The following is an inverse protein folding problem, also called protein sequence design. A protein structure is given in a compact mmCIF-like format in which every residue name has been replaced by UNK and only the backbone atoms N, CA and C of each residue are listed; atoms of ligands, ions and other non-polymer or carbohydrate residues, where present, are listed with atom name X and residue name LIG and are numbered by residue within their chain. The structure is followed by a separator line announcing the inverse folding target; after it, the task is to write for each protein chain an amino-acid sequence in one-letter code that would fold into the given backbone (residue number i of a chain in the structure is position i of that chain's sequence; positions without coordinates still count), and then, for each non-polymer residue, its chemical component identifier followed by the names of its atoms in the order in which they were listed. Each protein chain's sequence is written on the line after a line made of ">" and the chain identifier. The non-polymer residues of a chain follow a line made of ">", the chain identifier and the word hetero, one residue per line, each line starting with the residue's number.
data_IF_179868604228
#
_entry.id   IF_179868604228
#
_cell.length_a   1.000
_cell.length_b   1.000
_cell.length_c   1.000
_cell.angle_alpha   90.00
_cell.angle_beta   90.00
_cell.angle_gamma   90.00
#
_symmetry.space_group_name_H-M   'P 1'
#
loop_
_entity.id
_entity.type
_entity.pdbx_description
1 polymer ?
#
# COMPACT_ATOMS: atom_id res chain seq x y z
N UNK A 1 -67.17 -0.11 -12.24
CA UNK A 1 -67.05 -1.46 -13.14
C UNK A 1 -65.85 -1.76 -12.92
N UNK A 2 -65.88 -2.91 -11.94
CA UNK A 2 -65.92 -3.79 -11.98
C UNK A 2 -64.53 -4.57 -12.67
N UNK A 3 -63.55 -5.25 -12.14
CA UNK A 3 -62.82 -6.05 -12.86
C UNK A 3 -61.12 -6.34 -12.04
N UNK A 4 -61.57 -8.01 -11.35
CA UNK A 4 -60.74 -8.99 -10.33
C UNK A 4 -58.90 -8.77 -11.04
N UNK A 5 -57.98 -9.70 -10.10
CA UNK A 5 -56.60 -10.04 -10.36
C UNK A 5 -56.70 -11.30 -10.86
N UNK A 6 -55.46 -11.35 -11.57
CA UNK A 6 -55.20 -12.70 -11.73
C UNK A 6 -53.91 -13.01 -10.93
N UNK A 7 -53.59 -14.33 -10.15
CA UNK A 7 -52.99 -15.09 -8.96
C UNK A 7 -52.38 -15.55 -10.31
N UNK A 8 -51.02 -15.68 -10.34
CA UNK A 8 -50.00 -17.01 -10.86
C UNK A 8 -49.27 -17.18 -10.15
N UNK A 9 -48.95 -18.17 -9.19
CA UNK A 9 -48.06 -19.28 -8.50
C UNK A 9 -47.49 -19.88 -9.26
N UNK A 10 -45.61 -19.92 -8.64
CA UNK A 10 -44.87 -20.25 -8.96
C UNK A 10 -43.92 -20.45 -7.65
N UNK A 11 -43.99 -21.83 -7.23
CA UNK A 11 -43.24 -22.10 -6.39
C UNK A 11 -41.65 -22.57 -6.48
N UNK A 12 -41.17 -21.66 -5.32
CA UNK A 12 -40.08 -22.29 -4.61
C UNK A 12 -39.93 -23.28 -3.90
N UNK A 13 -39.21 -23.92 -4.86
CA UNK A 13 -38.16 -25.39 -4.37
C UNK A 13 -37.55 -25.19 -3.23
N UNK A 14 -38.02 -25.78 -1.89
CA UNK A 14 -37.07 -25.48 -0.81
C UNK A 14 -36.20 -26.49 -0.93
N UNK A 15 -34.79 -26.63 -1.33
CA UNK A 15 -34.29 -27.95 -0.78
C UNK A 15 -33.38 -27.92 0.47
N UNK A 16 -34.55 -28.93 1.29
CA UNK A 16 -33.82 -29.12 2.15
C UNK A 16 -32.39 -29.74 2.28
N UNK A 17 -31.26 -29.38 2.94
CA UNK A 17 -29.97 -30.19 3.07
C UNK A 17 -29.97 -30.56 4.60
N UNK A 18 -30.46 -32.16 4.70
CA UNK A 18 -30.25 -32.76 5.99
C UNK A 18 -28.74 -33.32 5.85
N UNK A 19 -28.95 -32.38 7.38
CA UNK A 19 -27.33 -32.63 7.76
C UNK A 19 -27.75 -33.85 8.90
N UNK A 20 -26.71 -35.08 8.52
CA UNK A 20 -26.19 -36.34 9.25
C UNK A 20 -26.15 -35.81 10.40
N UNK A 21 -26.12 -36.30 12.17
CA UNK A 21 -25.09 -35.50 12.93
C UNK A 21 -24.02 -36.56 13.29
N UNK A 22 -22.95 -36.30 13.54
CA UNK A 22 -21.72 -36.58 13.76
C UNK A 22 -21.97 -37.15 15.15
N UNK A 23 -22.02 -38.17 15.51
CA UNK A 23 -21.68 -39.38 16.64
C UNK A 23 -20.60 -39.08 17.34
N UNK A 24 -21.00 -38.63 19.14
CA UNK A 24 -20.31 -38.14 20.27
C UNK A 24 -18.99 -39.63 20.29
N UNK A 25 -18.09 -38.62 20.42
CA UNK A 25 -16.64 -39.49 20.67
C UNK A 25 -16.68 -39.73 22.35
N UNK A 26 -16.84 -40.33 22.88
CA UNK A 26 -16.60 -40.32 24.78
C UNK A 26 -15.35 -39.67 25.22
N UNK A 27 -15.06 -38.46 26.15
CA UNK A 27 -13.27 -38.34 26.09
C UNK A 27 -13.90 -39.15 27.47
N UNK A 28 -12.20 -40.39 27.40
CA UNK A 28 -12.33 -41.03 28.70
C UNK A 28 -10.92 -40.57 29.23
N UNK A 29 -11.44 -39.94 30.75
CA UNK A 29 -10.23 -39.78 31.48
C UNK A 29 -8.71 -39.94 31.40
N UNK A 30 -7.60 -39.40 31.01
CA UNK A 30 -6.50 -39.74 31.46
C UNK A 30 -5.78 -39.15 33.08
N UNK A 31 -5.64 -40.43 33.50
CA UNK A 31 -5.07 -39.66 34.74
C UNK A 31 -3.42 -39.72 34.62
N UNK A 32 -2.55 -38.42 35.25
CA UNK A 32 -1.61 -38.03 35.33
C UNK A 32 -1.18 -39.19 36.17
N UNK A 33 -0.37 -39.93 36.36
CA UNK A 33 0.68 -40.51 37.02
C UNK A 33 1.92 -40.57 36.20
N UNK A 34 2.81 -40.78 36.90
CA UNK A 34 4.36 -40.78 36.19
C UNK A 34 4.73 -39.76 35.24
N UNK A 35 5.45 -39.01 34.85
CA UNK A 35 6.00 -37.95 34.26
C UNK A 35 7.21 -37.77 34.58
N UNK A 36 7.82 -38.23 34.96
CA UNK A 36 9.76 -38.42 35.96
C UNK A 36 10.13 -38.84 35.34
N UNK A 37 10.36 -39.65 34.00
CA UNK A 37 11.73 -40.74 33.74
C UNK A 37 11.60 -40.81 31.91
N UNK A 38 11.96 -39.56 31.38
CA UNK A 38 12.21 -39.21 30.02
C UNK A 38 12.60 -38.12 29.36
N UNK A 39 14.27 -37.81 30.04
CA UNK A 39 14.75 -36.42 30.01
C UNK A 39 15.96 -36.97 29.46
N UNK A 40 16.36 -37.86 28.78
CA UNK A 40 17.78 -38.18 28.05
C UNK A 40 17.91 -38.91 26.80
N UNK A 41 17.15 -38.23 25.50
CA UNK A 41 17.89 -38.99 24.47
C UNK A 41 18.17 -38.05 23.55
N UNK A 42 18.87 -36.87 23.13
CA UNK A 42 19.04 -36.08 22.20
C UNK A 42 19.01 -36.80 20.59
N UNK A 43 18.99 -38.18 20.79
CA UNK A 43 18.95 -38.69 19.26
C UNK A 43 17.91 -38.41 18.25
N UNK A 44 16.82 -38.29 18.80
CA UNK A 44 15.14 -38.02 17.71
C UNK A 44 15.34 -36.89 16.80
N UNK A 45 16.08 -35.82 16.96
CA UNK A 45 15.97 -34.90 16.04
C UNK A 45 16.95 -35.11 14.99
N UNK A 46 17.83 -36.00 14.68
CA UNK A 46 18.23 -36.80 12.89
C UNK A 46 17.86 -37.26 12.84
N UNK A 47 16.57 -37.82 12.84
CA UNK A 47 15.81 -38.30 11.39
C UNK A 47 14.94 -37.82 10.52
N UNK A 48 14.21 -36.76 11.13
CA UNK A 48 13.15 -35.93 10.07
C UNK A 48 13.75 -34.81 9.37
N UNK A 49 14.49 -35.32 8.42
CA UNK A 49 14.85 -34.22 7.44
C UNK A 49 13.67 -33.12 6.94
N UNK A 50 12.94 -32.84 8.18
CA UNK A 50 12.07 -31.20 7.85
C UNK A 50 12.95 -30.32 8.10
N UNK A 51 13.68 -30.24 6.67
CA UNK A 51 14.48 -28.80 6.88
C UNK A 51 12.24 -27.65 6.62
N UNK A 52 12.72 -27.15 7.73
CA UNK A 52 11.39 -26.03 7.30
C UNK A 52 12.18 -25.52 6.69
N UNK A 53 11.71 -25.13 5.29
CA UNK A 53 11.51 -24.38 4.31
C UNK A 53 10.44 -23.22 4.55
N UNK A 54 11.53 -22.13 5.49
CA UNK A 54 11.34 -20.95 5.69
C UNK A 54 11.03 -20.14 3.94
N UNK A 55 9.45 -20.17 3.79
CA UNK A 55 9.50 -19.32 2.64
C UNK A 55 9.49 -17.97 2.55
N UNK A 56 10.94 -17.85 1.74
CA UNK A 56 11.27 -16.48 1.84
C UNK A 56 10.27 -15.79 1.74
N UNK A 57 9.65 -14.91 2.25
CA UNK A 57 8.52 -14.07 1.85
C UNK A 57 9.57 -13.29 0.74
N UNK A 58 9.26 -13.45 -0.72
CA UNK A 58 9.45 -12.03 -1.81
C UNK A 58 8.79 -10.99 -1.17
N UNK A 59 9.78 -9.72 -1.04
CA UNK A 59 9.62 -8.42 -0.94
C UNK A 59 8.94 -8.01 -2.29
N UNK A 60 7.30 -7.44 -1.61
CA UNK A 60 6.83 -6.79 -3.03
C UNK A 60 7.02 -5.32 -3.06
N UNK A 61 6.42 -5.41 -4.27
CA UNK A 61 6.40 -3.85 -4.82
C UNK A 61 5.05 -3.08 -4.97
N UNK A 62 4.79 -2.13 -3.70
CA UNK A 62 3.56 -1.28 -3.86
C UNK A 62 4.06 -0.18 -4.03
N UNK A 63 2.11 0.31 -4.41
CA UNK A 63 1.79 1.80 -4.64
C UNK A 63 0.60 1.85 -2.94
N UNK A 64 0.86 2.43 -2.43
CA UNK A 64 0.38 2.30 -1.12
C UNK A 64 -0.30 3.86 -0.75
N UNK A 65 -1.04 3.97 -0.14
CA UNK A 65 -1.84 5.55 0.51
C UNK A 65 -1.95 6.57 -0.98
N UNK A 66 -2.67 6.23 -2.08
CA UNK A 66 -2.54 7.44 -3.46
C UNK A 66 -3.60 7.65 -3.46
N UNK A 67 -3.71 8.93 -3.40
CA UNK A 67 -4.94 9.86 -3.27
C UNK A 67 -5.40 10.11 -4.81
N UNK A 68 -6.50 9.63 -5.45
CA UNK A 68 -7.31 9.79 -6.65
C UNK A 68 -8.79 10.59 -6.64
N UNK A 69 -8.87 11.40 -7.33
CA UNK A 69 -10.07 11.56 -7.58
C UNK A 69 -10.91 11.21 -8.40
N UNK A 70 -12.61 11.24 -8.43
CA UNK A 70 -13.34 9.92 -9.43
C UNK A 70 -12.85 9.96 -10.27
N UNK A 71 -12.53 10.99 -11.26
CA UNK A 71 -12.02 11.63 -12.73
C UNK A 71 -10.44 11.07 -13.21
N UNK A 72 -10.12 10.21 -12.35
CA UNK A 72 -8.61 9.75 -12.54
C UNK A 72 -7.32 10.65 -12.10
N UNK A 73 -7.39 11.73 -11.47
CA UNK A 73 -6.14 12.59 -10.91
C UNK A 73 -5.83 12.63 -10.37
N UNK A 74 -4.60 12.58 -10.18
CA UNK A 74 -3.79 11.93 -8.87
C UNK A 74 -2.88 13.14 -7.90
N UNK A 75 -2.93 14.13 -8.82
CA UNK A 75 -2.67 15.82 -8.72
C UNK A 75 -3.07 16.83 -9.48
N UNK A 76 -3.86 18.11 -8.79
CA UNK A 76 -4.15 18.95 -9.49
C UNK A 76 -2.99 19.62 -10.94
N UNK A 77 -3.21 20.64 -11.70
CA UNK A 77 -2.11 21.77 -12.16
C UNK A 77 -1.64 22.48 -11.69
N UNK A 78 -0.59 22.96 -11.59
CA UNK A 78 0.39 23.65 -11.37
C UNK A 78 1.16 23.55 -10.26
N UNK A 79 1.34 22.23 -9.92
CA UNK A 79 2.01 22.21 -8.83
C UNK A 79 3.39 22.78 -9.08
N UNK A 80 3.78 23.63 -8.08
CA UNK A 80 4.82 24.17 -7.08
C UNK A 80 5.33 24.30 -5.89
N UNK A 81 6.13 25.42 -5.33
CA UNK A 81 6.38 24.90 -3.66
C UNK A 81 5.39 25.31 -2.67
N UNK A 82 4.62 26.29 -3.32
CA UNK A 82 3.48 27.00 -2.89
C UNK A 82 2.28 25.47 -2.91
N UNK A 83 2.38 25.28 -4.00
CA UNK A 83 1.00 24.15 -3.88
C UNK A 83 1.84 22.31 -4.47
N UNK A 84 2.36 22.08 -3.33
CA UNK A 84 2.46 21.10 -3.87
C UNK A 84 2.43 19.97 -4.68
N UNK A 85 0.74 19.49 -4.57
CA UNK A 85 -0.23 18.74 -5.01
C UNK A 85 -1.07 19.39 -6.04
N UNK A 86 -0.56 20.57 -6.58
CA UNK A 86 -1.56 21.40 -7.62
C UNK A 86 -2.71 22.14 -6.97
N UNK A 87 -3.75 22.78 -8.10
CA UNK A 87 -4.20 23.16 -7.91
C UNK A 87 -5.43 22.19 -7.31
N UNK A 88 -6.21 22.21 -6.32
CA UNK A 88 -7.52 21.27 -5.19
C UNK A 88 -6.46 19.98 -5.31
N UNK A 89 -5.14 19.79 -5.40
CA UNK A 89 -5.02 18.51 -4.77
C UNK A 89 -4.71 18.39 -3.64
N UNK A 90 -4.86 19.01 -2.47
CA UNK A 90 -5.11 18.63 -1.50
C UNK A 90 -6.64 18.26 -0.90
N UNK A 91 -7.86 18.34 -1.75
CA UNK A 91 -8.94 17.52 -1.51
C UNK A 91 -8.78 15.96 -1.44
N UNK A 92 -7.44 15.42 -2.70
CA UNK A 92 -7.49 14.34 -2.66
C UNK A 92 -6.85 13.00 -1.14
N UNK A 93 -6.60 14.49 -0.45
CA UNK A 93 -5.90 13.78 0.84
C UNK A 93 -6.83 14.28 1.90
N UNK A 94 -7.91 14.86 2.07
CA UNK A 94 -8.63 14.88 3.09
C UNK A 94 -9.16 13.59 4.19
N UNK A 95 -9.26 12.64 3.76
CA UNK A 95 -9.60 11.05 4.19
C UNK A 95 -7.83 11.41 5.35
N UNK A 96 -6.83 11.64 4.39
CA UNK A 96 -5.22 11.03 5.29
C UNK A 96 -4.95 12.35 6.58
N UNK A 97 -5.32 13.24 5.88
CA UNK A 97 -4.49 14.53 7.35
C UNK A 97 -5.30 14.75 8.47
N UNK A 98 -6.47 14.38 8.83
CA UNK A 98 -7.29 13.75 10.41
C UNK A 98 -6.24 12.48 11.00
N UNK A 99 -5.99 11.74 9.94
CA UNK A 99 -5.56 10.65 10.95
C UNK A 99 -4.43 11.14 11.83
N UNK A 100 -4.39 9.74 12.69
CA UNK A 100 -3.47 10.18 13.60
C UNK A 100 -2.26 9.61 13.22
N UNK A 101 -2.26 8.60 12.30
CA UNK A 101 -0.82 8.21 11.26
C UNK A 101 -0.25 9.24 11.03
N UNK A 102 -0.89 10.69 10.21
CA UNK A 102 -0.59 11.59 9.33
C UNK A 102 -0.20 12.42 11.05
N UNK A 103 -1.05 12.50 12.10
CA UNK A 103 -0.88 13.56 12.56
C UNK A 103 0.59 13.68 13.42
N UNK A 104 1.09 11.73 13.88
CA UNK A 104 2.25 11.63 14.13
C UNK A 104 3.45 11.87 13.29
N UNK A 105 3.52 11.91 12.01
CA UNK A 105 4.36 12.22 11.35
C UNK A 105 4.65 13.55 11.37
N UNK A 106 3.94 14.80 12.06
CA UNK A 106 4.38 16.07 11.98
C UNK A 106 4.35 16.17 13.71
N UNK A 107 4.79 15.20 14.55
CA UNK A 107 5.07 15.27 15.93
C UNK A 107 3.67 15.45 16.81
N UNK A 108 2.82 15.53 16.35
CA UNK A 108 1.75 15.57 17.04
C UNK A 108 0.85 13.91 17.72
N UNK A 109 0.38 14.11 18.82
CA UNK A 109 -0.17 12.89 19.54
C UNK A 109 -1.83 12.79 19.46
N UNK A 110 -2.52 13.77 18.42
CA UNK A 110 -3.59 14.00 18.35
C UNK A 110 -4.15 13.14 17.60
N UNK A 111 -5.27 13.31 16.56
CA UNK A 111 -5.51 12.58 15.11
C UNK A 111 -6.89 11.39 16.04
N UNK A 112 -7.45 10.82 14.17
CA UNK A 112 -8.57 10.54 14.11
C UNK A 112 -8.05 8.41 13.85
N UNK A 113 -8.76 7.67 14.49
CA UNK A 113 -8.72 6.50 14.48
C UNK A 113 -9.53 6.04 13.85
N UNK A 114 -9.60 4.69 13.22
CA UNK A 114 -10.64 3.76 12.12
C UNK A 114 -10.03 3.79 10.94
N UNK A 115 -10.97 3.07 10.12
CA UNK A 115 -10.48 2.94 8.40
C UNK A 115 -9.58 3.68 7.79
N UNK A 116 -9.77 4.97 7.95
CA UNK A 116 -8.66 5.79 6.95
C UNK A 116 -7.39 5.45 7.73
N UNK A 117 -7.43 5.59 8.96
CA UNK A 117 -6.24 5.74 9.90
C UNK A 117 -5.18 4.39 9.67
N UNK A 118 -6.31 3.36 9.81
CA UNK A 118 -5.93 1.42 9.19
C UNK A 118 -4.80 1.87 7.52
N UNK A 119 -5.41 2.63 6.86
CA UNK A 119 -5.18 2.31 5.65
C UNK A 119 -3.83 3.77 4.94
N UNK A 120 -3.96 4.68 6.31
CA UNK A 120 -2.77 5.55 6.82
C UNK A 120 -1.68 4.65 6.87
N UNK A 121 -1.58 4.39 8.25
CA UNK A 121 -0.77 3.13 8.87
C UNK A 121 -0.22 2.17 7.73
N UNK A 122 -1.03 1.44 7.45
CA UNK A 122 -0.55 0.50 5.96
C UNK A 122 -0.08 0.76 5.00
N UNK A 123 0.12 2.25 4.72
CA UNK A 123 0.49 3.14 3.30
C UNK A 123 1.83 3.68 4.42
N UNK A 124 2.45 3.73 5.45
CA UNK A 124 3.48 3.84 5.94
C UNK A 124 4.11 2.59 6.40
N UNK A 125 3.79 1.92 6.90
CA UNK A 125 4.60 0.76 7.71
C UNK A 125 5.17 -0.49 6.71
N UNK A 126 6.16 -0.69 7.27
CA UNK A 126 6.61 -2.28 6.40
C UNK A 126 7.72 -2.06 5.39
N UNK A 127 7.73 -0.77 4.62
CA UNK A 127 8.59 -0.23 4.18
C UNK A 127 9.78 -0.64 4.30
N UNK A 128 10.85 -1.49 3.71
CA UNK A 128 12.63 -1.01 3.49
C UNK A 128 12.82 -0.46 2.55
N UNK A 129 12.22 0.24 1.40
CA UNK A 129 12.84 1.47 0.80
C UNK A 129 11.71 2.21 -0.05
N UNK A 130 11.74 3.19 -0.27
CA UNK A 130 10.93 4.44 -0.91
C UNK A 130 11.39 4.27 -2.54
N UNK A 131 10.63 4.50 -3.38
CA UNK A 131 10.55 4.98 -4.68
C UNK A 131 10.26 6.62 -5.07
N UNK A 132 10.56 7.50 -5.67
CA UNK A 132 9.96 8.98 -5.62
C UNK A 132 9.96 9.22 -6.95
N UNK A 133 9.25 9.90 -7.77
CA UNK A 133 9.39 10.74 -8.92
C UNK A 133 9.95 11.90 -8.38
N UNK A 134 10.57 13.33 -9.14
CA UNK A 134 11.18 14.01 -8.91
C UNK A 134 10.34 14.91 -7.97
N UNK A 135 9.32 15.35 -8.71
CA UNK A 135 7.85 15.83 -7.80
C UNK A 135 7.58 15.91 -6.65
N UNK A 136 7.29 14.42 -6.50
CA UNK A 136 7.35 13.97 -5.11
C UNK A 136 8.93 14.64 -4.33
N UNK A 137 9.92 14.69 -4.42
CA UNK A 137 10.95 15.14 -3.22
C UNK A 137 10.94 16.93 -3.71
N UNK A 138 10.37 17.28 -4.65
CA UNK A 138 10.31 18.56 -4.78
C UNK A 138 9.68 19.06 -6.50
N UNK A 139 9.11 20.18 -6.80
CA UNK A 139 8.69 20.27 -7.62
C UNK A 139 9.50 21.28 -8.59
N UNK A 140 11.10 21.29 -8.48
CA UNK A 140 12.02 21.80 -9.16
C UNK A 140 12.32 21.48 -10.39
N UNK A 141 11.78 22.22 -11.42
CA UNK A 141 12.30 21.57 -12.85
C UNK A 141 13.40 21.99 -13.34
N UNK A 142 13.94 21.29 -14.31
CA UNK A 142 15.52 21.43 -14.66
C UNK A 142 16.42 20.85 -13.99
N UNK A 143 17.79 21.50 -14.12
CA UNK A 143 18.97 21.28 -12.98
C UNK A 143 18.63 21.56 -11.72
N UNK A 144 19.03 21.44 -10.99
CA UNK A 144 18.64 22.01 -9.22
C UNK A 144 19.55 22.94 -9.16
N UNK A 145 19.30 24.15 -8.57
CA UNK A 145 19.29 25.49 -8.31
C UNK A 145 20.77 25.87 -7.90
N UNK A 146 20.46 24.70 -6.56
CA UNK A 146 21.59 24.74 -5.21
C UNK A 146 21.54 23.14 -4.56
N UNK A 147 21.99 22.87 -3.97
CA UNK A 147 21.69 21.72 -2.72
C UNK A 147 20.85 21.86 -1.29
N UNK A 148 20.07 23.07 -1.28
CA UNK A 148 19.89 23.47 -0.20
C UNK A 148 18.42 23.09 0.13
N UNK A 149 17.30 22.51 -0.76
CA UNK A 149 16.38 21.59 -1.22
C UNK A 149 16.75 20.41 0.03
N UNK A 150 16.16 19.79 0.63
CA UNK A 150 15.86 18.62 1.43
C UNK A 150 14.47 17.69 1.33
N UNK A 151 13.87 18.60 0.33
CA UNK A 151 12.55 17.88 0.45
C UNK A 151 11.31 18.94 1.43
N UNK A 152 10.03 17.86 1.58
CA UNK A 152 8.82 18.43 1.62
C UNK A 152 8.62 18.13 3.57
N UNK A 153 9.56 17.24 3.97
CA UNK A 153 9.17 17.23 5.07
C UNK A 153 10.37 17.56 6.62
N UNK A 154 10.93 18.68 6.24
CA UNK A 154 11.60 19.59 6.53
C UNK A 154 13.27 18.07 7.35
N UNK A 155 13.81 18.38 8.79
CA UNK A 155 14.67 17.52 8.79
C UNK A 155 15.03 16.21 9.31
N UNK A 156 13.64 15.52 9.60
CA UNK A 156 13.20 14.55 9.78
C UNK A 156 12.33 13.95 8.89
N UNK A 157 11.84 13.29 7.72
CA UNK A 157 11.50 13.08 7.24
C UNK A 157 10.85 11.55 7.83
N UNK A 158 9.27 11.39 7.01
CA UNK A 158 8.74 10.06 7.68
C UNK A 158 9.03 8.53 6.92
N UNK A 159 10.39 8.62 6.25
CA UNK A 159 10.42 7.42 5.48
C UNK A 159 11.12 6.49 6.51
N UNK A 160 12.42 6.92 7.46
CA UNK A 160 13.37 6.35 7.77
C UNK A 160 14.29 5.19 7.72
N UNK A 161 14.08 5.33 5.67
CA UNK A 161 14.77 4.21 4.69
C UNK A 161 14.99 4.73 3.85
N UNK A 162 15.81 3.65 2.97
CA UNK A 162 16.76 4.30 1.72
C UNK A 162 15.53 4.99 1.01
N UNK A 163 15.46 5.89 0.48
CA UNK A 163 14.67 6.62 -0.74
C UNK A 163 15.01 6.70 -1.45
N UNK A 164 14.91 6.68 -2.63
CA UNK A 164 15.00 6.96 -3.97
C UNK A 164 14.30 7.62 -5.11
N UNK A 165 14.88 8.55 -5.18
CA UNK A 165 14.60 10.11 -6.08
C UNK A 165 14.86 9.62 -7.77
N UNK A 166 13.77 9.36 -8.60
CA UNK A 166 13.94 9.68 -10.10
C UNK A 166 14.48 10.78 -10.68
N UNK A 167 15.14 11.04 -11.42
CA UNK A 167 15.65 11.92 -11.76
C UNK A 167 16.78 12.50 -13.17
N UNK A 168 16.71 13.37 -13.68
CA UNK A 168 17.31 13.03 -15.02
C UNK A 168 18.48 14.17 -14.44
N UNK A 169 18.82 14.29 -13.03
CA UNK A 169 19.76 15.90 -13.11
C UNK A 169 20.32 14.61 -11.36
N UNK A 170 21.46 13.87 -11.59
CA UNK A 170 21.67 13.98 -10.57
C UNK A 170 22.61 14.53 -9.60
N UNK A 171 22.69 14.43 -8.46
CA UNK A 171 22.88 15.00 -7.42
C UNK A 171 23.30 14.01 -5.99
N UNK A 172 24.34 14.55 -5.42
CA UNK A 172 24.60 13.72 -4.39
C UNK A 172 23.83 13.07 -3.33
N UNK A 173 23.82 11.81 -2.46
CA UNK A 173 22.57 11.44 -1.77
C UNK A 173 23.01 12.37 0.01
N UNK A 174 21.44 12.67 0.25
CA UNK A 174 20.99 13.36 1.66
C UNK A 174 20.74 12.82 2.40
N UNK A 175 21.55 12.45 3.67
CA UNK A 175 21.14 11.50 4.86
C UNK A 175 20.64 12.67 5.70
N UNK A 176 19.25 12.04 5.90
CA UNK A 176 18.37 12.98 6.90
C UNK A 176 18.53 12.58 8.55
N UNK A 177 17.71 13.18 9.38
CA UNK A 177 17.37 12.56 10.65
C UNK A 177 16.53 11.47 10.23
N UNK A 178 16.55 10.80 11.43
CA UNK A 178 15.36 9.60 11.56
C UNK A 178 15.95 8.57 10.68
N UNK A 179 17.21 8.34 9.75
CA UNK A 179 16.89 7.37 9.18
C UNK A 179 17.20 7.35 7.82
N UNK A 180 16.35 8.44 6.85
CA UNK A 180 15.81 8.46 5.69
C UNK A 180 16.95 9.12 5.02
N UNK A 181 17.58 8.25 3.83
CA UNK A 181 18.69 9.06 3.07
C UNK A 181 17.82 8.64 1.36
N UNK A 182 18.44 9.96 1.09
CA UNK A 182 17.60 10.30 -0.54
C UNK A 182 18.87 9.93 -1.26
N UNK A 183 18.64 9.01 -2.18
CA UNK A 183 19.55 8.48 -3.25
C UNK A 183 18.95 9.05 -4.72
N UNK A 184 19.94 9.68 -5.47
CA UNK A 184 19.00 10.50 -6.52
C UNK A 184 19.47 9.14 -7.94
N UNK A 185 18.59 9.01 -8.80
CA UNK A 185 19.15 8.00 -9.77
C UNK A 185 18.03 8.83 -10.85
N UNK A 186 19.67 8.74 -11.85
CA UNK A 186 18.94 9.10 -13.63
C UNK A 186 19.19 7.66 -14.47
N UNK A 187 18.96 6.37 -14.08
CA UNK A 187 19.33 5.48 -14.65
C UNK A 187 18.17 4.93 -14.96
N UNK A 188 16.79 5.63 -14.63
CA UNK A 188 15.58 5.22 -14.93
C UNK A 188 15.03 3.78 -14.15
N UNK A 189 14.01 3.55 -14.16
CA UNK A 189 13.10 2.57 -13.43
C UNK A 189 13.57 1.46 -12.96
N UNK A 190 14.59 0.40 -14.07
CA UNK A 190 14.44 -0.55 -13.47
C UNK A 190 15.97 -0.60 -12.24
N UNK A 191 16.79 0.55 -12.86
CA UNK A 191 18.28 0.90 -11.77
C UNK A 191 17.49 1.44 -10.58
N UNK A 192 16.98 2.07 -10.18
CA UNK A 192 16.22 2.40 -8.89
C UNK A 192 15.64 1.26 -8.21
N UNK A 193 14.67 0.53 -9.00
CA UNK A 193 13.61 -0.77 -8.41
C UNK A 193 15.07 -1.95 -8.43
N UNK A 194 15.89 -1.88 -8.83
CA UNK A 194 17.21 -2.78 -8.01
C UNK A 194 17.83 -2.51 -6.69
N UNK A 195 18.02 -1.08 -6.95
CA UNK A 195 18.81 -0.27 -5.69
C UNK A 195 17.80 -0.61 -4.74
N UNK A 196 16.29 -0.57 -4.46
CA UNK A 196 15.59 -0.41 -4.16
C UNK A 196 15.49 -1.86 -2.88
N UNK A 197 15.27 -2.88 -3.79
CA UNK A 197 15.24 -4.17 -3.37
C UNK A 197 16.73 -4.49 -2.76
N UNK A 198 17.58 -4.17 -3.05
CA UNK A 198 19.08 -4.71 -2.05
C UNK A 198 18.84 -3.73 -0.82
N UNK A 199 18.24 -2.61 -0.59
CA UNK A 199 18.20 -1.31 0.40
C UNK A 199 17.58 -2.40 1.05
N UNK A 200 15.97 -2.84 0.86
CA UNK A 200 14.68 -2.85 1.67
C UNK A 200 15.31 -4.67 2.03
N UNK A 201 15.83 -5.43 1.64
CA UNK A 201 16.19 -6.84 1.73
C UNK A 201 14.88 -7.54 1.78
N UNK A 202 14.40 -8.06 3.01
CA UNK A 202 13.13 -8.62 3.13
C UNK A 202 11.56 -7.97 3.13
N UNK A 203 12.20 -6.71 3.44
CA UNK A 203 10.77 -5.37 3.61
C UNK A 203 10.31 -5.19 2.10
N UNK A 204 9.18 -4.81 2.17
CA UNK A 204 8.47 -4.23 0.68
C UNK A 204 8.93 -3.00 0.56
N UNK A 205 8.35 -2.65 -0.86
CA UNK A 205 9.17 -1.05 -1.47
C UNK A 205 7.85 -0.29 -1.65
N UNK A 206 7.93 0.89 -1.06
CA UNK A 206 7.00 1.24 -1.55
C UNK A 206 7.43 2.30 -2.71
N UNK A 207 6.06 2.28 -3.94
CA UNK A 207 6.39 3.55 -5.17
C UNK A 207 5.47 4.48 -4.70
N UNK A 208 6.20 6.05 -4.29
CA UNK A 208 5.50 7.01 -3.24
C UNK A 208 4.93 7.80 -4.01
N UNK A 209 5.02 7.92 -5.47
CA UNK A 209 4.22 8.84 -6.74
C UNK A 209 5.82 9.70 -6.82
N UNK A 210 4.89 10.67 -8.09
CA UNK A 210 4.18 11.12 -8.30
C UNK A 210 3.01 10.43 -9.73
N UNK A 211 2.09 10.85 -9.78
CA UNK A 211 1.14 9.68 -11.21
C UNK A 211 1.95 9.13 -12.15
N UNK A 212 2.94 9.77 -12.78
CA UNK A 212 3.70 9.68 -14.09
C UNK A 212 4.90 8.40 -13.81
N UNK A 213 5.57 8.66 -12.54
CA UNK A 213 6.47 7.50 -11.94
C UNK A 213 5.71 6.21 -11.50
N UNK A 214 4.51 5.84 -10.69
CA UNK A 214 3.13 4.86 -10.45
C UNK A 214 3.30 4.40 -12.01
N UNK A 215 2.52 5.32 -12.54
CA UNK A 215 2.36 4.59 -13.84
C UNK A 215 3.40 3.75 -14.59
N UNK A 216 4.52 4.44 -14.49
CA UNK A 216 5.70 3.56 -15.62
C UNK A 216 5.89 1.74 -14.76
N UNK A 217 5.87 2.46 -13.86
CA UNK A 217 6.01 1.10 -12.72
C UNK A 217 5.04 -0.21 -12.69
N UNK A 218 4.13 0.67 -12.77
CA UNK A 218 2.52 -0.48 -12.92
C UNK A 218 2.85 -1.15 -14.92
N UNK A 219 3.13 -0.14 -15.74
CA UNK A 219 3.17 -0.77 -17.12
C UNK A 219 4.65 -1.35 -17.17
N UNK A 220 5.20 -1.33 -17.02
CA UNK A 220 6.52 -2.34 -16.30
C UNK A 220 5.79 -3.69 -15.84
N UNK A 221 5.05 -3.68 -15.22
CA UNK A 221 4.56 -4.79 -14.66
C UNK A 221 5.59 -5.25 -13.12
N UNK A 222 5.94 -4.08 -12.73
CA UNK A 222 6.46 -4.22 -11.51
C UNK A 222 6.10 -4.25 -10.19
N UNK A 223 4.48 -3.65 -9.73
CA UNK A 223 3.74 -3.66 -8.67
C UNK A 223 2.84 -4.98 -8.75
N UNK A 224 3.38 -5.30 -7.51
CA UNK A 224 2.47 -6.23 -7.00
C UNK A 224 1.10 -6.06 -6.32
N UNK A 225 0.71 -4.62 -5.74
CA UNK A 225 -0.03 -4.15 -4.74
C UNK A 225 -0.26 -2.99 -5.21
N UNK A 226 -1.64 -2.42 -5.72
CA UNK A 226 -2.27 -1.01 -5.26
C UNK A 226 -3.00 -0.29 -4.53
N UNK A 227 -3.18 0.31 -3.67
CA UNK A 227 -3.89 0.75 -2.87
C UNK A 227 -3.97 2.26 -3.18
N UNK A 228 -5.46 2.52 -3.46
CA UNK A 228 -5.81 3.43 -4.23
C UNK A 228 -7.19 4.10 -3.16
N UNK A 229 -6.86 5.55 -2.39
CA UNK A 229 -8.01 5.90 -2.30
C UNK A 229 -8.84 6.99 -3.22
N UNK A 230 -9.89 6.79 -3.64
CA UNK A 230 -10.94 7.95 -4.28
C UNK A 230 -11.21 8.40 -3.54
N UNK A 231 -11.18 10.34 -3.76
CA UNK A 231 -11.66 11.20 -2.87
C UNK A 231 -12.86 11.76 -3.91
N UNK A 232 -13.99 11.88 -2.90
CA UNK A 232 -15.22 12.25 -3.42
C UNK A 232 -15.36 13.24 -4.29
N UNK A 233 -14.18 13.44 -4.79
CA UNK A 233 -13.88 14.72 -5.67
C UNK A 233 -13.60 14.68 -7.09
N UNK A 234 -13.92 15.39 -8.19
CA UNK A 234 -13.82 15.72 -9.32
C UNK A 234 -12.56 16.88 -9.66
N UNK A 235 -11.21 16.50 -10.29
CA UNK A 235 -10.53 17.84 -9.94
C UNK A 235 -10.75 18.22 -12.00
N UNK A 236 -10.90 17.51 -12.52
CA UNK A 236 -11.86 18.12 -14.20
C UNK A 236 -10.06 18.20 -15.11
N UNK A 237 -9.17 18.48 -14.36
CA UNK A 237 -7.82 18.56 -14.79
C UNK A 237 -6.63 18.32 -13.64
N UNK A 238 -5.21 17.67 -14.36
CA UNK A 238 -4.23 17.26 -13.48
C UNK A 238 -3.23 16.30 -13.69
N UNK A 239 -2.87 15.80 -13.08
CA UNK A 239 -1.97 14.64 -13.76
C UNK A 239 -2.97 12.97 -13.45
N UNK A 240 -3.21 12.80 -14.80
CA UNK A 240 -3.93 11.56 -14.82
C UNK A 240 -2.74 10.41 -14.14
N UNK A 241 -3.54 9.38 -13.43
CA UNK A 241 -3.12 8.05 -13.09
C UNK A 241 -3.14 7.13 -14.44
N UNK A 242 -4.57 6.78 -14.97
CA UNK A 242 -4.84 5.89 -15.50
C UNK A 242 -4.90 5.85 -16.89
N UNK A 243 -4.36 7.17 -17.84
CA UNK A 243 -4.09 7.20 -18.96
C UNK A 243 -3.25 6.31 -19.69
N UNK A 244 -3.67 5.44 -20.41
CA UNK A 244 -2.80 4.66 -20.58
C UNK A 244 -2.85 3.19 -20.28
N UNK A 245 -3.67 2.90 -19.58
CA UNK A 245 -3.48 1.45 -18.13
C UNK A 245 -4.50 0.97 -18.68
N UNK A 246 -4.33 -0.23 -18.93
CA UNK A 246 -5.21 -1.44 -18.80
C UNK A 246 -5.12 -2.30 -17.59
N UNK A 247 -5.80 -1.58 -16.24
CA UNK A 247 -5.03 -2.70 -14.83
C UNK A 247 -5.25 -4.09 -15.05
N UNK A 248 -6.39 -4.26 -16.04
CA UNK A 248 -7.06 -5.66 -16.13
C UNK A 248 -6.06 -6.65 -17.05
N UNK A 249 -5.90 -6.57 -18.28
CA UNK A 249 -5.02 -7.09 -18.83
C UNK A 249 -3.51 -6.98 -18.69
N UNK A 250 -3.01 -6.39 -17.15
CA UNK A 250 -2.20 -6.34 -16.31
C UNK A 250 -2.49 -7.32 -15.43
N UNK A 251 -3.34 -8.02 -15.31
CA UNK A 251 -3.30 -8.76 -14.40
C UNK A 251 -4.21 -8.46 -12.95
N UNK A 252 -4.38 -6.96 -12.73
CA UNK A 252 -4.75 -6.80 -11.37
C UNK A 252 -6.61 -7.02 -11.85
N UNK A 253 -6.82 -7.52 -10.31
CA UNK A 253 -7.99 -8.01 -9.47
C UNK A 253 -8.17 -6.86 -8.00
N UNK A 254 -9.82 -6.54 -8.14
CA UNK A 254 -10.01 -5.83 -6.53
C UNK A 254 -10.23 -7.19 -5.71
N UNK A 255 -8.99 -6.87 -4.44
CA UNK A 255 -8.67 -7.62 -3.64
C UNK A 255 -9.65 -7.46 -1.96
N UNK A 256 -9.81 -6.01 -1.89
CA UNK A 256 -10.56 -5.04 -0.81
C UNK A 256 -11.33 -3.64 -1.35
N UNK A 257 -12.13 -3.37 -0.99
CA UNK A 257 -12.94 -2.53 -1.44
C UNK A 257 -13.74 -2.09 0.24
N UNK A 258 -13.34 -1.03 0.37
CA UNK A 258 -13.48 -0.33 1.83
C UNK A 258 -14.29 1.25 1.78
N UNK A 259 -15.16 1.72 1.80
CA UNK A 259 -15.45 2.89 1.86
C UNK A 259 -15.83 3.28 2.79
N UNK A 260 -15.43 4.96 2.99
CA UNK A 260 -15.52 6.02 4.55
C UNK A 260 -16.41 6.82 3.67
N UNK A 261 -16.49 7.86 5.18
CA UNK A 261 -16.82 9.23 4.72
C UNK A 261 -15.70 9.80 3.61
N UNK A 262 -14.61 10.23 3.73
CA UNK A 262 -13.64 10.97 3.09
C UNK A 262 -13.52 10.39 1.46
N UNK A 263 -13.38 8.77 1.67
CA UNK A 263 -12.85 8.03 0.72
C UNK A 263 -13.00 7.08 0.17
N UNK A 264 -12.98 6.55 -1.14
CA UNK A 264 -13.58 4.91 -0.92
C UNK A 264 -12.10 4.08 -1.32
N UNK A 265 -12.17 3.70 -0.10
CA UNK A 265 -10.30 2.98 -0.68
C UNK A 265 -10.00 1.35 -1.30
N UNK A 266 -9.29 1.25 -2.17
CA UNK A 266 -9.31 -0.01 -3.15
C UNK A 266 -8.20 -0.55 -3.04
N UNK A 267 -8.13 -1.60 -2.95
CA UNK A 267 -6.80 -2.74 -3.06
C UNK A 267 -7.08 -3.15 -4.24
N UNK A 268 -6.22 -3.28 -5.18
CA UNK A 268 -6.01 -4.19 -6.25
C UNK A 268 -4.65 -4.87 -6.16
N UNK A 269 -4.46 -6.60 -6.46
CA UNK A 269 -3.36 -7.35 -6.66
C UNK A 269 -3.32 -8.19 -7.46
N UNK A 270 -2.06 -8.54 -7.90
CA UNK A 270 -1.97 -9.69 -9.17
C UNK A 270 -2.24 -11.41 -8.69
#
# INVERSE_FOLDING_TARGET
>A
VSSRPLAASHGSRVILCTMTPMTQIPFAAIEFAHLDAFLSDDAWLQTSGFTAQTETRMAKVKVAGFGVSLDGFAAGTGQSLEHPLGVRGPELFQWFFPTQTFRRMQGKDDGETGVDDDFARRAMDGFGAFILGRNMFGPIRGEWPDEQWKGWWGEDPPYHAPTFVLTHYPRPPIRMQGGTTFHFVSDGIEVALQKAREAAGAKDIKIGGGAATVKQYIQAGHVDEIHLAFAPVALGQGESLFDGLDLRALGYRTVEHVPTERATHIVLAK
#
